data_IF_874154306073
#
_entry.id   IF_874154306073
#
_cell.length_a   1.000
_cell.length_b   1.000
_cell.length_c   1.000
_cell.angle_alpha   90.00
_cell.angle_beta   90.00
_cell.angle_gamma   90.00
#
_symmetry.space_group_name_H-M   'P 1'
#
loop_
_entity.id
_entity.type
_entity.pdbx_description
1 polymer ?
#
# COMPACT_ATOMS: atom_id res chain seq x y z
N UNK A 1 39.28 -56.32 -4.62
CA UNK A 1 37.98 -56.69 -4.40
C UNK A 1 37.92 -56.53 -2.87
N UNK A 2 37.08 -56.04 -2.12
CA UNK A 2 35.96 -54.87 -2.89
C UNK A 2 35.65 -54.00 -1.63
N UNK A 3 35.45 -52.93 -1.85
CA UNK A 3 35.10 -51.82 -0.35
C UNK A 3 33.46 -52.24 -0.18
N UNK A 4 33.56 -51.90 1.60
CA UNK A 4 32.45 -50.48 1.87
C UNK A 4 32.77 -50.56 3.29
N UNK A 5 33.26 -49.93 4.07
CA UNK A 5 32.86 -49.67 5.49
C UNK A 5 31.17 -48.55 5.32
N UNK A 6 30.49 -48.80 6.78
CA UNK A 6 29.26 -48.46 6.78
C UNK A 6 29.52 -47.11 7.59
N UNK A 7 29.28 -45.84 7.57
CA UNK A 7 28.76 -45.00 8.70
C UNK A 7 27.92 -44.25 8.20
N UNK A 8 26.96 -44.58 8.94
CA UNK A 8 25.72 -43.88 8.83
C UNK A 8 26.12 -42.39 9.87
N UNK A 9 26.08 -40.98 8.59
CA UNK A 9 26.11 -39.85 8.85
C UNK A 9 24.72 -38.99 9.13
N UNK A 10 24.28 -38.85 10.31
CA UNK A 10 22.87 -38.37 10.53
C UNK A 10 22.84 -36.79 9.38
N UNK A 11 21.36 -36.00 9.65
CA UNK A 11 21.40 -34.96 8.65
C UNK A 11 21.96 -33.91 9.41
N UNK A 12 23.37 -33.37 9.38
CA UNK A 12 23.86 -31.91 9.44
C UNK A 12 22.83 -31.26 9.63
N UNK A 13 22.66 -30.39 10.69
CA UNK A 13 21.56 -29.09 10.41
C UNK A 13 22.39 -28.13 10.17
N UNK A 14 21.98 -27.74 9.11
CA UNK A 14 22.80 -26.68 7.78
C UNK A 14 21.89 -25.41 8.28
N UNK A 15 22.67 -24.43 9.38
CA UNK A 15 21.60 -22.90 9.74
C UNK A 15 21.98 -22.16 8.85
N UNK A 16 22.46 -22.86 7.70
CA UNK A 16 22.32 -22.02 6.00
C UNK A 16 21.43 -22.41 4.77
N UNK A 17 20.14 -22.20 5.38
CA UNK A 17 19.50 -22.22 4.34
C UNK A 17 19.83 -21.45 2.87
N UNK A 18 20.65 -22.16 2.16
CA UNK A 18 20.76 -21.23 1.04
C UNK A 18 19.75 -20.41 0.24
N UNK A 19 19.93 -19.20 -0.03
CA UNK A 19 19.30 -18.24 -0.70
C UNK A 19 18.54 -18.10 -1.63
N UNK A 20 16.89 -17.39 -1.49
CA UNK A 20 16.71 -17.01 -2.06
C UNK A 20 16.75 -16.00 -3.22
N UNK A 21 17.28 -15.24 -4.60
CA UNK A 21 17.66 -14.80 -5.40
C UNK A 21 17.47 -13.19 -4.90
N UNK A 22 19.13 -13.13 -4.39
CA UNK A 22 18.70 -11.86 -3.43
C UNK A 22 17.74 -11.14 -3.21
N UNK A 23 16.78 -11.43 -2.62
CA UNK A 23 15.75 -10.75 -2.02
C UNK A 23 16.03 -9.13 -1.75
N UNK A 24 15.61 -8.40 -1.81
CA UNK A 24 15.72 -7.43 -1.79
C UNK A 24 15.23 -6.34 -0.36
N UNK A 25 16.06 -6.03 1.07
CA UNK A 25 15.66 -5.55 2.18
C UNK A 25 15.03 -4.91 1.61
N UNK A 26 15.32 -3.62 1.23
CA UNK A 26 14.37 -2.53 1.37
C UNK A 26 13.44 -2.24 0.79
N UNK A 27 13.00 -3.49 0.19
CA UNK A 27 11.24 -3.36 -0.58
C UNK A 27 10.49 -3.63 0.69
N UNK A 28 11.18 -4.59 1.71
CA UNK A 28 10.34 -5.24 3.18
C UNK A 28 10.43 -3.84 3.62
N UNK A 29 11.59 -2.94 3.84
CA UNK A 29 12.20 -1.45 4.80
C UNK A 29 10.72 -1.22 4.32
N UNK A 30 10.34 -0.53 3.01
CA UNK A 30 9.49 0.50 2.68
C UNK A 30 8.21 0.19 2.70
N UNK A 31 8.17 -1.37 3.04
CA UNK A 31 6.52 -1.84 3.72
C UNK A 31 6.37 -1.84 5.22
N UNK A 32 7.42 -1.68 5.63
CA UNK A 32 7.24 -1.28 6.94
C UNK A 32 6.81 0.13 7.22
N UNK A 33 7.53 1.03 6.23
CA UNK A 33 6.94 2.53 6.46
C UNK A 33 5.88 2.68 6.25
N UNK A 34 5.76 2.15 5.04
CA UNK A 34 4.01 2.53 4.51
C UNK A 34 2.84 1.77 5.42
N UNK A 35 3.44 0.87 6.25
CA UNK A 35 2.36 0.21 7.30
C UNK A 35 2.36 1.03 8.55
N UNK A 36 3.44 1.86 9.45
CA UNK A 36 3.82 2.90 9.84
C UNK A 36 2.94 3.99 9.57
N UNK A 37 3.10 4.41 8.54
CA UNK A 37 2.25 5.65 8.00
C UNK A 37 0.86 5.39 7.94
N UNK A 38 0.26 4.61 7.45
CA UNK A 38 -1.08 3.76 7.89
C UNK A 38 -1.87 3.96 8.95
N UNK A 39 -0.88 3.30 9.71
CA UNK A 39 -1.34 3.49 11.42
C UNK A 39 -1.48 4.52 11.49
N UNK A 40 -0.41 5.75 11.45
CA UNK A 40 -0.58 6.70 11.90
C UNK A 40 -1.79 7.69 11.22
N UNK A 41 -1.92 7.49 10.43
CA UNK A 41 -3.21 8.15 9.53
C UNK A 41 -4.57 7.50 9.92
N UNK A 42 -4.66 6.17 10.13
CA UNK A 42 -5.67 5.43 10.65
C UNK A 42 -6.28 5.70 12.09
N UNK A 43 -4.75 6.19 12.87
CA UNK A 43 -5.31 6.35 14.30
C UNK A 43 -6.04 8.13 14.29
N UNK A 44 -4.97 8.78 13.63
CA UNK A 44 -5.91 10.04 13.69
C UNK A 44 -7.20 10.38 13.02
N UNK A 45 -8.03 9.80 12.15
CA UNK A 45 -9.08 9.88 11.96
C UNK A 45 -10.03 8.85 12.51
N UNK A 46 -9.82 7.81 13.14
CA UNK A 46 -10.58 6.98 13.90
C UNK A 46 -11.11 7.92 15.41
N UNK A 47 -9.81 8.49 15.69
CA UNK A 47 -9.90 9.46 17.07
C UNK A 47 -10.31 10.99 16.81
N UNK A 48 -11.02 11.12 15.52
CA UNK A 48 -11.76 12.81 15.22
C UNK A 48 -10.64 13.49 15.81
N UNK A 49 -9.06 13.37 15.33
CA UNK A 49 -7.80 14.16 15.70
C UNK A 49 -6.90 14.87 15.04
N UNK A 50 -7.57 14.83 13.37
CA UNK A 50 -7.12 15.49 12.59
C UNK A 50 -6.22 16.97 12.17
N UNK A 51 -6.99 17.75 13.06
CA UNK A 51 -7.01 19.08 12.91
C UNK A 51 -6.98 19.39 14.61
N UNK A 52 -6.98 18.76 15.74
CA UNK A 52 -6.84 18.52 16.83
C UNK A 52 -5.58 18.96 17.73
N UNK A 53 -4.82 19.47 16.91
CA UNK A 53 -3.33 19.98 17.35
C UNK A 53 -2.50 21.04 16.58
N UNK A 54 -1.38 21.58 17.44
CA UNK A 54 -0.39 22.31 16.71
C UNK A 54 -0.37 22.65 15.26
N UNK A 55 -0.58 23.42 14.42
CA UNK A 55 -0.65 23.48 12.98
C UNK A 55 0.77 22.79 11.90
N UNK A 56 1.93 23.33 12.49
CA UNK A 56 3.05 22.51 11.83
C UNK A 56 2.88 20.84 12.10
N UNK A 57 2.60 20.23 13.37
CA UNK A 57 1.75 19.31 13.57
C UNK A 57 1.37 18.28 12.36
N UNK A 58 0.23 18.85 12.76
CA UNK A 58 -1.20 18.59 11.65
C UNK A 58 -0.70 18.69 9.82
N UNK A 59 0.43 19.81 9.81
CA UNK A 59 0.58 19.66 8.24
C UNK A 59 1.42 18.59 8.18
N UNK A 60 2.46 18.65 9.03
CA UNK A 60 3.50 17.20 8.86
C UNK A 60 3.03 16.15 8.84
N UNK A 61 2.01 15.69 9.35
CA UNK A 61 1.00 14.20 9.76
C UNK A 61 0.38 14.26 8.42
N UNK A 62 -0.49 15.44 7.95
CA UNK A 62 -0.59 15.36 6.77
C UNK A 62 0.16 15.03 5.20
N UNK A 63 1.07 15.67 5.50
CA UNK A 63 2.14 14.87 4.82
C UNK A 63 2.21 13.48 4.19
N UNK A 64 1.49 12.34 5.19
CA UNK A 64 1.41 10.95 4.96
C UNK A 64 -0.13 10.45 4.87
N UNK A 65 -1.03 11.38 4.56
CA UNK A 65 -2.50 11.25 4.04
C UNK A 65 -2.21 10.59 2.63
N UNK A 66 -2.70 9.43 2.39
CA UNK A 66 -2.99 8.65 1.11
C UNK A 66 -2.15 8.06 1.25
N UNK A 67 -0.82 9.04 0.92
CA UNK A 67 0.55 8.69 0.33
C UNK A 67 1.09 6.98 1.37
N UNK A 68 1.01 7.13 2.34
CA UNK A 68 1.12 6.01 2.59
C UNK A 68 0.83 4.69 2.20
N UNK A 69 -0.64 4.72 1.82
CA UNK A 69 -1.30 3.77 1.17
C UNK A 69 -0.90 3.67 0.12
N UNK A 70 -0.74 4.67 -0.73
CA UNK A 70 -0.32 4.48 -2.04
C UNK A 70 1.12 3.67 -2.27
N UNK A 71 1.94 3.80 -1.21
CA UNK A 71 3.11 3.04 -1.23
C UNK A 71 2.92 2.21 -1.24
N UNK A 72 2.11 1.29 -0.44
CA UNK A 72 1.98 0.01 0.07
C UNK A 72 0.89 -0.83 -1.15
N UNK A 73 0.25 0.01 -2.43
CA UNK A 73 -0.13 -0.50 -3.08
C UNK A 73 0.88 -0.67 -4.25
N UNK A 74 1.79 0.86 -4.29
CA UNK A 74 3.03 0.02 -5.44
C UNK A 74 3.84 -0.93 -5.26
N UNK A 75 4.37 -1.07 -3.72
CA UNK A 75 4.66 -2.03 -3.56
C UNK A 75 4.68 -3.61 -4.14
N UNK A 76 2.93 -3.18 -3.53
CA UNK A 76 2.25 -4.81 -3.86
C UNK A 76 2.61 -5.02 -5.72
N UNK A 77 2.23 -4.07 -6.32
CA UNK A 77 2.90 -4.03 -7.81
C UNK A 77 3.83 -4.21 -7.95
N UNK A 78 4.99 -3.74 -7.30
CA UNK A 78 6.40 -4.74 -7.58
C UNK A 78 6.63 -5.91 -6.94
N UNK A 79 5.73 -5.96 -5.91
CA UNK A 79 5.82 -7.38 -5.61
C UNK A 79 4.94 -8.56 -6.53
N UNK A 80 4.39 -8.37 -7.04
CA UNK A 80 3.25 -8.96 -8.54
C UNK A 80 4.65 -9.20 -9.66
N UNK A 81 5.14 -8.03 -10.03
CA UNK A 81 6.14 -8.15 -11.22
C UNK A 81 7.50 -8.55 -10.85
N UNK A 82 7.99 -8.91 -9.93
CA UNK A 82 9.24 -9.43 -9.20
C UNK A 82 8.34 -10.67 -9.23
N UNK A 83 7.26 -11.48 -8.60
CA UNK A 83 7.28 -13.16 -8.81
C UNK A 83 7.24 -13.51 -9.99
N UNK A 84 5.65 -12.47 -10.98
CA UNK A 84 5.60 -12.63 -12.65
C UNK A 84 7.23 -12.99 -13.66
N UNK A 85 8.46 -12.07 -13.00
CA UNK A 85 9.95 -11.95 -13.89
C UNK A 85 9.97 -12.65 -14.65
N UNK A 86 10.51 -14.02 -13.79
CA UNK A 86 11.27 -15.38 -14.89
C UNK A 86 10.03 -15.89 -15.94
N UNK A 87 8.81 -16.16 -15.17
CA UNK A 87 8.05 -16.65 -16.28
C UNK A 87 7.73 -15.60 -17.75
N UNK A 88 7.72 -13.67 -17.31
CA UNK A 88 7.51 -13.14 -18.30
C UNK A 88 8.71 -12.88 -19.08
N UNK A 89 9.97 -13.31 -18.62
CA UNK A 89 10.95 -12.68 -19.16
C UNK A 89 11.35 -14.40 -19.86
N UNK A 90 11.07 -15.29 -19.98
CA UNK A 90 11.18 -16.59 -20.47
C UNK A 90 10.10 -17.38 -21.65
N UNK A 91 9.06 -16.12 -21.45
CA UNK A 91 7.90 -16.70 -22.13
C UNK A 91 7.17 -17.24 -21.89
N UNK A 92 6.83 -17.81 -20.63
CA UNK A 92 6.26 -19.40 -20.60
C UNK A 92 5.11 -19.05 -20.52
N UNK A 93 4.23 -19.19 -21.21
CA UNK A 93 2.77 -19.74 -20.40
C UNK A 93 2.22 -19.48 -19.84
N UNK A 94 2.52 -21.57 -19.32
CA UNK A 94 2.00 -22.32 -18.23
C UNK A 94 2.36 -21.70 -16.77
N UNK A 95 4.03 -21.27 -16.82
CA UNK A 95 4.19 -20.68 -15.61
C UNK A 95 3.80 -19.53 -15.47
N UNK A 96 3.51 -18.50 -16.59
CA UNK A 96 2.42 -17.28 -16.11
C UNK A 96 0.61 -17.90 -15.41
N UNK A 97 0.71 -18.77 -16.44
CA UNK A 97 -0.76 -19.18 -15.69
C UNK A 97 -0.95 -19.89 -14.38
N UNK A 98 0.46 -20.51 -14.16
CA UNK A 98 0.47 -20.91 -12.16
C UNK A 98 0.75 -19.28 -11.59
N UNK A 99 1.25 -18.24 -11.98
CA UNK A 99 1.35 -16.87 -11.36
C UNK A 99 -0.14 -16.63 -11.17
N UNK A 100 -0.48 -16.45 -12.43
CA UNK A 100 -1.82 -15.89 -11.94
C UNK A 100 -2.97 -16.67 -11.25
N UNK A 101 -3.06 -18.07 -11.01
CA UNK A 101 -3.69 -18.82 -10.69
C UNK A 101 -3.40 -18.40 -8.74
N UNK A 102 -2.24 -18.26 -8.68
CA UNK A 102 -1.70 -18.13 -7.24
C UNK A 102 -2.00 -16.55 -7.17
N UNK A 103 -2.12 -15.73 -7.80
CA UNK A 103 -2.49 -14.03 -7.26
C UNK A 103 -4.20 -14.35 -7.38
N UNK A 104 -4.92 -14.89 -8.25
CA UNK A 104 -6.18 -14.62 -8.51
C UNK A 104 -7.04 -15.56 -6.92
N UNK A 105 -5.96 -16.54 -6.31
CA UNK A 105 -6.67 -17.49 -5.13
C UNK A 105 -5.76 -15.55 -3.62
N UNK A 106 -4.87 -15.23 -3.86
CA UNK A 106 -4.47 -14.51 -2.75
C UNK A 106 -5.96 -12.69 -3.01
N UNK A 107 -5.80 -12.74 -4.20
CA UNK A 107 -7.17 -11.73 -4.52
C UNK A 107 -8.41 -12.04 -3.82
N UNK A 108 -8.89 -13.55 -4.07
CA UNK A 108 -9.98 -13.41 -3.35
C UNK A 108 -9.94 -13.78 -1.87
N UNK A 109 -8.96 -14.15 -0.62
CA UNK A 109 -8.69 -14.15 -0.03
C UNK A 109 -8.73 -13.08 0.78
N UNK A 110 -8.13 -12.21 -0.01
CA UNK A 110 -7.84 -10.68 0.58
C UNK A 110 -9.16 -9.85 0.33
N UNK A 111 -9.74 -9.96 -0.50
CA UNK A 111 -11.00 -9.96 -0.75
C UNK A 111 -12.20 -10.02 0.28
N UNK A 112 -12.18 -11.15 0.56
CA UNK A 112 -13.05 -12.23 1.97
C UNK A 112 -13.08 -11.43 3.06
N UNK A 113 -11.48 -11.58 3.65
CA UNK A 113 -10.83 -11.35 4.53
C UNK A 113 -11.30 -9.94 4.42
N UNK A 114 -10.87 -8.53 3.87
CA UNK A 114 -11.49 -6.97 3.82
C UNK A 114 -13.11 -7.23 3.98
N UNK A 115 -13.92 -7.82 3.14
CA UNK A 115 -15.38 -7.59 3.67
C UNK A 115 -15.90 -8.21 4.83
N UNK A 116 -15.11 -9.23 5.59
CA UNK A 116 -15.22 -9.65 6.96
C UNK A 116 -14.89 -8.42 7.68
N UNK A 117 -13.65 -7.66 7.67
CA UNK A 117 -12.94 -6.34 8.15
C UNK A 117 -13.69 -5.18 8.45
N UNK A 118 -14.43 -4.56 6.87
CA UNK A 118 -15.02 -3.46 6.70
C UNK A 118 -15.99 -3.39 8.06
N UNK A 119 -17.06 -4.63 8.46
CA UNK A 119 -17.59 -3.97 9.84
C UNK A 119 -16.75 -3.44 10.80
N UNK A 120 -15.63 -3.54 11.41
CA UNK A 120 -14.47 -3.38 12.22
C UNK A 120 -13.97 -1.97 12.12
N UNK A 121 -13.55 -1.89 10.96
CA UNK A 121 -12.83 -0.73 10.39
C UNK A 121 -13.38 -0.16 8.78
N UNK A 122 -14.41 0.44 8.29
CA UNK A 122 -14.99 1.15 7.13
C UNK A 122 -13.88 1.79 6.25
N UNK A 123 -12.86 2.19 6.27
CA UNK A 123 -11.56 2.27 6.00
C UNK A 123 -10.58 1.49 5.17
N UNK A 124 -11.68 0.22 5.41
CA UNK A 124 -10.40 -0.44 4.95
C UNK A 124 -9.58 -0.75 3.45
N UNK A 125 -8.71 -1.40 3.26
CA UNK A 125 -7.98 -1.16 2.21
C UNK A 125 -8.38 -2.74 1.70
N UNK A 126 -7.93 -3.47 2.34
CA UNK A 126 -7.94 -5.18 1.83
C UNK A 126 -8.53 -5.69 0.63
N UNK A 127 -10.10 -5.51 0.70
CA UNK A 127 -11.17 -5.22 -0.06
C UNK A 127 -11.21 -5.07 -1.48
N UNK A 128 -10.39 -3.53 -1.47
CA UNK A 128 -10.23 -3.03 -2.61
C UNK A 128 -8.74 -3.68 -3.22
N UNK A 129 -7.81 -3.61 -2.52
CA UNK A 129 -6.67 -4.40 -2.58
C UNK A 129 -6.82 -6.05 -3.34
N UNK A 130 -7.88 -6.47 -3.10
CA UNK A 130 -8.31 -7.85 -3.92
C UNK A 130 -8.67 -7.67 -5.29
N UNK A 131 -9.41 -6.75 -5.15
CA UNK A 131 -9.98 -6.37 -6.81
C UNK A 131 -8.76 -5.93 -7.23
N UNK A 132 -7.98 -5.06 -6.98
CA UNK A 132 -6.19 -4.56 -7.25
C UNK A 132 -5.76 -5.39 -7.82
N UNK A 133 -5.34 -6.85 -7.35
CA UNK A 133 -4.93 -7.63 -7.71
C UNK A 133 -5.12 -8.57 -8.83
N UNK A 134 -6.41 -8.94 -8.81
CA UNK A 134 -7.21 -9.47 -9.98
C UNK A 134 -7.42 -8.74 -11.00
N UNK A 135 -7.65 -7.48 -10.97
CA UNK A 135 -7.06 -6.75 -12.07
C UNK A 135 -6.10 -6.85 -12.58
N UNK A 136 -5.20 -6.91 -11.76
CA UNK A 136 -3.60 -7.54 -12.14
C UNK A 136 -2.69 -8.39 -13.19
N UNK A 137 -3.97 -8.79 -12.90
CA UNK A 137 -3.65 -10.51 -13.56
C UNK A 137 -3.57 -10.27 -15.46
N UNK A 138 -4.32 -9.18 -15.82
CA UNK A 138 -4.44 -8.98 -17.28
C UNK A 138 -2.94 -8.45 -17.57
N UNK A 139 -2.59 -7.45 -16.80
CA UNK A 139 -1.39 -7.04 -16.54
C UNK A 139 -0.38 -7.88 -17.04
N UNK A 140 0.03 -8.74 -16.48
CA UNK A 140 1.50 -9.65 -16.03
C UNK A 140 2.21 -9.49 -16.82
N UNK A 141 1.60 -10.01 -18.19
CA UNK A 141 2.94 -9.91 -19.50
C UNK A 141 2.90 -8.54 -20.03
N UNK A 142 1.75 -7.39 -20.23
CA UNK A 142 1.68 -6.25 -20.71
C UNK A 142 2.92 -5.52 -20.65
N UNK A 143 3.58 -5.07 -21.55
CA UNK A 143 4.81 -3.50 -21.76
C UNK A 143 4.81 -2.84 -20.81
N UNK A 144 6.41 -2.35 -20.05
CA UNK A 144 5.78 -0.90 -19.32
C UNK A 144 5.43 0.15 -19.67
N UNK A 145 5.21 0.50 -21.14
CA UNK A 145 4.76 1.45 -21.36
C UNK A 145 2.70 1.27 -21.36
N UNK A 146 2.74 0.22 -21.78
CA UNK A 146 1.31 -0.05 -21.66
C UNK A 146 0.36 0.22 -20.41
N UNK A 147 1.44 -0.29 -19.61
CA UNK A 147 1.11 -0.10 -17.58
C UNK A 147 0.95 1.36 -17.49
N UNK A 148 2.03 1.79 -17.71
CA UNK A 148 2.23 3.19 -17.76
C UNK A 148 0.66 4.12 -18.09
N UNK A 149 0.36 3.82 -19.42
CA UNK A 149 -0.44 4.32 -20.66
C UNK A 149 -1.93 3.95 -19.15
N UNK A 150 -2.16 2.71 -19.11
CA UNK A 150 -3.33 2.38 -18.33
C UNK A 150 -3.38 3.17 -16.99
N UNK A 151 -2.23 3.33 -16.59
CA UNK A 151 -2.23 4.33 -15.29
C UNK A 151 -2.57 5.69 -15.08
N UNK A 152 -2.72 6.11 -16.17
CA UNK A 152 -2.61 7.73 -16.75
C UNK A 152 -4.29 7.91 -17.56
N UNK A 153 -4.76 6.74 -18.14
CA UNK A 153 -5.61 6.70 -18.54
C UNK A 153 -6.50 6.21 -17.69
N UNK A 154 -6.73 5.73 -16.10
CA UNK A 154 -7.44 5.47 -15.23
C UNK A 154 -7.79 6.42 -14.42
N UNK A 155 -6.42 7.55 -14.13
CA UNK A 155 -6.34 8.28 -13.46
C UNK A 155 -7.20 9.18 -14.55
N UNK A 156 -7.01 9.56 -15.96
CA UNK A 156 -8.08 11.12 -16.73
C UNK A 156 -9.25 10.21 -16.96
N UNK A 157 -9.98 9.04 -16.66
CA UNK A 157 -11.11 8.42 -16.50
C UNK A 157 -11.72 8.92 -15.12
N UNK A 158 -10.91 8.70 -14.05
CA UNK A 158 -11.24 9.39 -12.92
C UNK A 158 -11.76 10.55 -12.99
N UNK A 159 -11.07 11.78 -13.72
CA UNK A 159 -11.64 13.14 -13.65
C UNK A 159 -12.74 13.14 -14.34
N UNK A 160 -12.76 12.65 -15.50
CA UNK A 160 -14.07 12.55 -16.48
C UNK A 160 -15.57 12.26 -15.64
N UNK A 161 -15.44 10.91 -14.93
CA UNK A 161 -16.54 10.02 -13.87
C UNK A 161 -16.78 11.51 -12.94
N UNK A 162 -16.09 11.93 -12.02
CA UNK A 162 -16.08 13.60 -11.08
C UNK A 162 -16.95 14.55 -11.70
N UNK A 163 -17.05 14.98 -13.34
CA UNK A 163 -17.49 15.82 -14.24
C UNK A 163 -19.20 15.24 -13.77
N UNK A 164 -19.64 14.25 -13.68
CA UNK A 164 -21.15 13.27 -13.86
C UNK A 164 -21.40 12.53 -12.97
N UNK A 165 -20.88 12.28 -11.63
CA UNK A 165 -20.79 11.43 -10.57
C UNK A 165 -20.73 11.87 -9.21
N UNK A 166 -21.36 11.71 -8.24
CA UNK A 166 -21.08 12.21 -6.86
C UNK A 166 -20.37 11.72 -6.13
N UNK A 167 -19.15 12.33 -5.69
CA UNK A 167 -17.85 11.74 -4.69
C UNK A 167 -18.60 11.37 -3.59
N UNK A 168 -19.20 11.85 -3.03
CA UNK A 168 -20.07 11.49 -1.68
C UNK A 168 -20.95 10.87 -1.44
N UNK A 169 -21.63 10.66 -2.75
CA UNK A 169 -22.83 9.70 -2.69
C UNK A 169 -22.42 8.29 -2.17
N UNK A 170 -23.78 8.19 -0.88
CA UNK A 170 -24.15 6.94 0.02
C UNK A 170 -22.63 7.35 1.37
N UNK A 171 -22.12 8.22 1.52
CA UNK A 171 -21.38 8.45 2.82
C UNK A 171 -21.66 9.69 3.24
N UNK A 172 -21.59 8.78 5.46
CA UNK A 172 -21.49 9.41 6.38
C UNK A 172 -20.30 9.80 6.95
N UNK A 173 -20.07 10.96 6.54
CA UNK A 173 -18.39 11.32 6.86
C UNK A 173 -18.19 10.88 8.14
N UNK A 174 -19.34 11.66 9.73
CA UNK A 174 -19.13 11.73 10.55
C UNK A 174 -19.23 10.40 11.31
N UNK A 175 -19.87 9.18 10.64
CA UNK A 175 -19.73 7.94 11.55
C UNK A 175 -19.19 7.13 10.60
N UNK A 176 -18.19 7.35 9.28
CA UNK A 176 -17.43 6.66 8.76
C UNK A 176 -18.46 5.54 8.00
N UNK A 177 -19.75 5.39 7.92
CA UNK A 177 -20.90 4.53 7.21
C UNK A 177 -21.05 4.46 5.99
N UNK A 178 -21.02 3.54 5.48
CA UNK A 178 -21.67 3.41 3.79
C UNK A 178 -23.02 3.32 3.69
N UNK A 179 -24.20 3.76 3.04
CA UNK A 179 -25.35 3.60 2.73
C UNK A 179 -25.52 2.79 1.61
N UNK A 180 -26.24 1.20 1.88
CA UNK A 180 -26.63 0.32 0.56
C UNK A 180 -25.03 -0.54 0.54
N UNK A 181 -23.94 -0.41 1.42
CA UNK A 181 -22.74 -1.01 1.25
C UNK A 181 -22.79 -2.49 0.74
N UNK A 182 -24.44 -3.00 1.05
CA UNK A 182 -23.95 -4.37 1.27
C UNK A 182 -25.64 -4.84 0.18
N UNK A 183 -25.33 -3.90 -0.46
CA UNK A 183 -26.12 -3.95 -1.86
C UNK A 183 -25.24 -4.25 -3.24
N UNK A 184 -25.80 -4.71 -4.36
CA UNK A 184 -24.75 -4.96 -5.65
C UNK A 184 -24.51 -3.53 -6.55
N UNK A 185 -25.46 -2.50 -6.32
CA UNK A 185 -25.35 -1.01 -7.04
C UNK A 185 -24.53 -0.20 -5.71
N UNK A 186 -24.68 -0.14 -4.56
CA UNK A 186 -23.89 0.29 -3.18
C UNK A 186 -22.66 0.09 -3.38
N UNK A 187 -22.54 -1.44 -3.30
CA UNK A 187 -21.18 -2.54 -3.36
C UNK A 187 -19.92 -1.85 -4.62
N UNK A 188 -20.95 -1.68 -5.74
CA UNK A 188 -19.75 -1.10 -7.02
C UNK A 188 -19.64 0.26 -6.87
N UNK A 189 -20.39 1.03 -6.67
CA UNK A 189 -20.25 2.66 -6.25
C UNK A 189 -19.61 2.40 -5.37
N UNK A 190 -19.20 1.73 -4.26
CA UNK A 190 -18.00 1.79 -3.68
C UNK A 190 -16.55 1.70 -3.67
N UNK A 191 -16.41 0.17 -4.58
CA UNK A 191 -15.20 -0.26 -4.59
C UNK A 191 -14.63 0.39 -6.03
N UNK A 192 -15.54 0.96 -7.00
CA UNK A 192 -15.19 1.40 -8.41
C UNK A 192 -14.57 3.05 -8.50
N UNK A 193 -15.59 3.69 -7.53
CA UNK A 193 -16.01 5.31 -7.88
C UNK A 193 -15.37 5.88 -6.69
N UNK A 194 -15.48 5.20 -4.84
CA UNK A 194 -15.88 6.89 -4.45
C UNK A 194 -15.69 6.10 -2.20
N UNK A 195 -15.31 4.85 -2.59
CA UNK A 195 -14.89 4.63 -1.44
C UNK A 195 -13.36 5.28 -0.97
N UNK A 196 -13.00 4.77 0.00
CA UNK A 196 -11.38 5.27 0.38
C UNK A 196 -10.46 4.99 -0.28
N UNK A 197 -10.27 4.13 -1.07
CA UNK A 197 -9.38 3.45 -2.00
C UNK A 197 -10.15 3.11 -3.33
N UNK A 198 -10.81 3.93 -4.01
CA UNK A 198 -11.86 3.34 -5.24
C UNK A 198 -10.68 2.81 -6.25
N UNK A 199 -10.80 1.80 -6.61
CA UNK A 199 -10.55 1.00 -8.45
C UNK A 199 -10.00 2.13 -9.27
N UNK A 200 -10.97 2.74 -9.49
CA UNK A 200 -10.48 3.84 -9.95
C UNK A 200 -10.40 5.07 -9.17
N UNK A 201 -9.09 5.62 -9.50
CA UNK A 201 -8.42 5.49 -10.36
C UNK A 201 -6.99 4.97 -9.02
N UNK A 202 -7.04 4.07 -7.86
CA UNK A 202 -6.04 3.81 -7.11
C UNK A 202 -5.53 2.55 -7.88
N UNK A 203 -5.89 1.68 -8.98
CA UNK A 203 -5.18 0.66 -9.59
C UNK A 203 -4.55 1.37 -10.38
N UNK A 204 -4.08 2.55 -10.84
CA UNK A 204 -3.43 3.26 -11.36
C UNK A 204 -1.51 3.27 -10.78
N UNK A 205 -1.80 3.49 -9.16
CA UNK A 205 -0.42 3.10 -8.36
C UNK A 205 -0.26 1.70 -8.25
N UNK A 206 -1.35 0.44 -8.42
CA UNK A 206 -0.68 -0.44 -8.78
C UNK A 206 -0.05 -1.17 -10.17
N UNK A 207 -0.48 -0.78 -10.90
CA UNK A 207 0.14 -0.72 -12.56
C UNK A 207 1.35 0.37 -12.31
N UNK A 208 1.88 1.29 -11.87
CA UNK A 208 3.05 1.72 -11.70
C UNK A 208 3.87 1.00 -10.85
N UNK A 209 3.45 0.81 -9.75
CA UNK A 209 3.91 -0.44 -9.32
C UNK A 209 4.98 -1.81 -9.64
N UNK A 210 3.82 -1.94 -10.90
CA UNK A 210 4.16 -3.41 -11.74
C UNK A 210 5.26 -2.50 -12.53
N UNK A 211 4.80 -1.66 -13.44
CA UNK A 211 6.14 -0.62 -13.91
C UNK A 211 7.68 -0.88 -13.02
N UNK A 212 7.78 0.07 -11.92
CA UNK A 212 8.56 -0.12 -11.14
C UNK A 212 9.37 -1.50 -10.69
N UNK A 213 8.64 -2.21 -10.56
CA UNK A 213 9.09 -3.67 -10.45
C UNK A 213 10.02 -4.99 -11.75
N UNK A 214 9.75 -3.80 -12.98
CA UNK A 214 10.27 -4.29 -14.08
C UNK A 214 12.12 -3.52 -14.33
N UNK A 215 12.33 -2.45 -13.20
CA UNK A 215 13.36 -1.80 -13.25
C UNK A 215 14.60 -2.51 -12.57
N UNK A 216 15.67 -2.76 -12.98
CA UNK A 216 16.18 -3.21 -11.43
C UNK A 216 16.81 -2.00 -10.57
N UNK A 217 16.17 -1.96 -9.70
CA UNK A 217 16.93 -0.85 -8.79
C UNK A 217 17.90 -1.78 -7.96
N UNK A 218 18.32 -2.81 -8.12
CA UNK A 218 19.87 -2.93 -7.78
C UNK A 218 20.96 -2.24 -8.09
N UNK A 219 20.85 -2.03 -9.47
CA UNK A 219 22.10 -1.22 -10.15
C UNK A 219 21.20 0.69 -9.75
N UNK A 220 22.51 1.08 -9.19
CA UNK A 220 22.68 2.64 -8.52
C UNK A 220 22.12 3.42 -9.85
N UNK A 221 22.65 3.43 -10.97
CA UNK A 221 22.04 4.11 -12.29
C UNK A 221 20.53 4.40 -12.13
N UNK A 222 20.27 2.78 -12.39
CA UNK A 222 18.85 3.27 -12.47
C UNK A 222 17.77 3.71 -11.64
N UNK A 223 18.33 3.80 -10.00
CA UNK A 223 17.61 3.99 -8.82
C UNK A 223 17.76 5.56 -8.92
N UNK A 224 18.95 6.25 -9.82
CA UNK A 224 19.32 7.86 -9.86
C UNK A 224 18.16 7.96 -11.09
N UNK A 225 18.27 7.40 -11.91
CA UNK A 225 17.41 7.81 -13.06
C UNK A 225 15.79 7.27 -12.63
N UNK A 226 15.36 6.84 -11.58
CA UNK A 226 14.05 7.07 -11.32
C UNK A 226 13.74 8.04 -10.26
N UNK A 227 14.84 8.55 -9.26
CA UNK A 227 14.76 9.54 -8.41
C UNK A 227 14.51 10.69 -9.63
N UNK A 228 15.55 11.02 -10.61
CA UNK A 228 15.20 11.94 -11.49
C UNK A 228 13.84 12.38 -11.56
N UNK A 229 13.23 11.45 -11.73
CA UNK A 229 11.83 11.52 -12.72
C UNK A 229 10.50 11.79 -11.44
N UNK A 230 10.54 10.64 -10.14
CA UNK A 230 9.67 10.51 -9.78
C UNK A 230 9.69 11.53 -8.06
N UNK A 231 10.58 11.97 -8.30
CA UNK A 231 11.11 13.41 -7.07
C UNK A 231 10.43 14.58 -7.61
N UNK A 232 11.24 15.20 -9.20
CA UNK A 232 10.40 15.99 -9.66
C UNK A 232 8.67 15.96 -9.64
N UNK A 233 8.01 14.99 -10.32
CA UNK A 233 6.81 14.77 -10.11
C UNK A 233 5.69 15.25 -9.26
N UNK A 234 6.37 14.54 -8.09
CA UNK A 234 5.78 14.66 -6.72
C UNK A 234 5.63 16.23 -5.94
N UNK A 235 6.99 16.99 -6.37
CA UNK A 235 7.13 18.10 -6.09
C UNK A 235 6.47 19.18 -6.82
N UNK A 236 6.28 18.99 -8.28
CA UNK A 236 5.79 19.63 -9.21
C UNK A 236 4.15 19.71 -9.24
N UNK A 237 3.36 18.54 -8.61
CA UNK A 237 2.20 18.36 -8.37
C UNK A 237 1.98 18.93 -7.77
N UNK A 238 2.56 19.36 -6.56
CA UNK A 238 2.28 19.83 -5.04
C UNK A 238 2.31 21.23 -4.95
N UNK A 239 3.56 21.82 -5.68
CA UNK A 239 3.78 22.78 -6.46
C UNK A 239 2.67 23.83 -7.38
N UNK A 240 2.17 23.28 -8.13
CA UNK A 240 1.15 23.01 -8.81
C UNK A 240 -0.38 23.20 -8.04
N UNK A 241 -0.37 22.36 -7.09
CA UNK A 241 -2.04 22.63 -6.67
C UNK A 241 -1.42 23.67 -5.63
N UNK A 242 -0.72 24.33 -4.84
CA UNK A 242 -0.06 25.15 -4.13
C UNK A 242 -0.40 26.05 -5.01
N UNK A 243 -0.20 26.37 -5.98
CA UNK A 243 0.30 27.66 -6.88
C UNK A 243 -1.59 27.72 -7.53
N UNK A 244 -1.82 26.78 -8.19
CA UNK A 244 -3.25 27.17 -8.83
C UNK A 244 -4.31 27.37 -7.65
N UNK A 245 -4.24 26.92 -6.37
CA UNK A 245 -4.69 27.28 -4.71
C UNK A 245 -4.76 28.85 -4.47
N UNK A 246 -3.37 29.61 -4.51
CA UNK A 246 -3.09 30.78 -4.37
C UNK A 246 -3.91 31.74 -5.62
N UNK A 247 -4.00 31.06 -6.77
CA UNK A 247 -3.98 31.83 -8.38
C UNK A 247 -5.97 31.98 -8.48
N UNK A 248 -6.47 30.73 -7.49
CA UNK A 248 -8.11 30.66 -7.99
C UNK A 248 -8.91 31.69 -6.80
N UNK A 249 -8.18 32.21 -5.90
CA UNK A 249 -8.85 33.65 -5.51
C UNK A 249 -10.49 33.38 -4.68
N UNK A 250 -11.14 34.69 -4.39
CA UNK A 250 -12.56 34.17 -4.14
C UNK A 250 -13.36 34.16 -5.37
N UNK A 251 -13.14 34.51 -6.76
CA UNK A 251 -13.57 34.03 -7.63
C UNK A 251 -13.82 32.51 -8.19
N UNK A 252 -16.10 33.38 -8.41
CA UNK A 252 -16.85 32.04 -8.95
C UNK A 252 -16.38 31.91 -10.52
N UNK A 253 -15.75 31.08 -10.67
CA UNK A 253 -14.92 30.86 -12.00
C UNK A 253 -15.63 29.75 -12.73
N UNK A 254 -16.54 30.66 -14.01
CA UNK A 254 -17.59 29.83 -14.47
C UNK A 254 -18.90 28.88 -13.63
N UNK A 255 -19.33 29.32 -12.77
CA UNK A 255 -20.63 28.92 -11.98
C UNK A 255 -20.67 28.08 -11.15
N UNK A 256 -19.00 27.07 -11.72
CA UNK A 256 -18.98 26.25 -10.88
C UNK A 256 -18.87 26.55 -8.84
N UNK A 257 -19.66 26.11 -8.10
CA UNK A 257 -19.25 26.24 -6.69
C UNK A 257 -17.60 25.74 -6.68
N UNK A 258 -17.34 27.29 -5.64
CA UNK A 258 -15.87 27.42 -5.28
C UNK A 258 -14.84 25.74 -4.85
N UNK A 259 -16.02 25.33 -3.82
CA UNK A 259 -15.77 23.52 -3.34
C UNK A 259 -15.39 22.71 -4.52
N UNK A 260 -16.21 22.81 -5.75
CA UNK A 260 -16.26 21.84 -6.61
C UNK A 260 -14.41 22.05 -7.04
N UNK A 261 -14.40 23.31 -7.70
CA UNK A 261 -13.16 23.04 -8.38
C UNK A 261 -11.97 23.34 -7.60
N UNK A 262 -12.16 23.74 -6.39
CA UNK A 262 -10.72 23.05 -4.76
C UNK A 262 -10.65 22.04 -5.28
N UNK A 263 -11.55 21.47 -4.85
CA UNK A 263 -11.16 19.91 -5.05
C UNK A 263 -10.61 19.08 -5.84
N UNK A 264 -10.67 19.64 -7.43
CA UNK A 264 -9.89 19.04 -8.60
C UNK A 264 -8.21 19.77 -8.40
N UNK A 265 -7.94 20.33 -7.73
CA UNK A 265 -6.78 20.93 -7.66
C UNK A 265 -6.34 20.75 -6.45
N UNK A 266 -6.81 19.77 -5.94
CA UNK A 266 -5.87 19.96 -4.63
C UNK A 266 -5.65 18.47 -4.44
N UNK A 267 -4.04 18.25 -3.25
CA UNK A 267 -3.21 17.03 -3.69
C UNK A 267 -3.53 15.72 -2.04
N UNK A 268 -5.24 16.43 -2.09
CA UNK A 268 -6.14 15.27 -0.64
C UNK A 268 -6.37 13.94 -1.80
N UNK A 269 -6.31 12.85 -0.67
CA UNK A 269 -6.88 11.50 -1.12
C UNK A 269 -8.50 11.39 -1.38
N UNK A 270 -8.95 12.36 -1.27
CA UNK A 270 -10.35 12.41 -1.32
C UNK A 270 -10.98 13.29 -1.54
N UNK A 271 -11.62 13.46 -3.19
CA UNK A 271 -11.54 12.29 -4.49
C UNK A 271 -9.86 12.54 -4.70
N UNK A 272 -9.60 11.65 -5.23
CA UNK A 272 -8.02 10.99 -5.84
C UNK A 272 -8.15 11.24 -7.05
N UNK A 273 -8.06 13.18 -6.79
CA UNK A 273 -7.67 13.42 -8.57
C UNK A 273 -6.26 13.40 -8.87
N UNK A 274 -6.21 14.31 -10.39
CA UNK A 274 -5.18 14.28 -11.09
C UNK A 274 -3.71 14.24 -10.20
N UNK A 275 -3.79 15.50 -9.42
CA UNK A 275 -2.37 16.34 -8.68
C UNK A 275 -2.14 15.15 -7.70
N UNK A 276 -2.96 14.82 -7.16
CA UNK A 276 -3.29 13.41 -5.95
C UNK A 276 -2.25 12.56 -6.31
N UNK A 277 -3.21 12.02 -7.53
CA UNK A 277 -2.30 10.53 -8.61
C UNK A 277 -0.81 10.80 -7.99
N UNK A 278 -0.51 12.25 -9.25
CA UNK A 278 0.96 12.53 -9.52
C UNK A 278 1.63 12.65 -7.95
N UNK A 279 1.29 12.98 -7.06
CA UNK A 279 2.07 13.80 -6.04
C UNK A 279 2.62 12.51 -4.94
N UNK A 280 1.09 11.78 -5.06
CA UNK A 280 1.18 9.94 -4.20
C UNK A 280 1.86 9.11 -4.72
N UNK A 281 1.54 9.21 -5.84
CA UNK A 281 2.86 7.90 -7.10
C UNK A 281 4.48 8.45 -6.94
N UNK A 282 4.68 9.81 -7.18
CA UNK A 282 5.68 10.12 -7.25
C UNK A 282 6.65 9.60 -5.98
N UNK A 283 6.05 10.71 -4.64
CA UNK A 283 6.15 10.70 -2.94
C UNK A 283 6.68 8.75 -3.20
N UNK A 284 6.14 7.80 -3.20
CA UNK A 284 5.60 6.26 -3.10
C UNK A 284 7.12 6.24 -3.91
N UNK A 285 7.08 6.35 -5.15
CA UNK A 285 8.24 5.85 -5.66
C UNK A 285 9.15 6.46 -5.59
N UNK A 286 9.58 7.42 -5.03
CA UNK A 286 10.37 7.75 -4.31
C UNK A 286 10.97 7.37 -3.08
N UNK A 287 10.16 7.17 -1.77
CA UNK A 287 10.16 6.62 -1.12
C UNK A 287 10.83 4.94 -1.08
N UNK A 288 9.85 3.94 -2.07
CA UNK A 288 10.66 2.69 -2.70
C UNK A 288 11.83 2.95 -3.23
N UNK A 289 12.28 3.97 -3.68
CA UNK A 289 13.74 3.77 -4.08
C UNK A 289 14.68 4.18 -3.05
N UNK A 290 14.60 4.90 -2.20
CA UNK A 290 15.39 5.62 -1.26
C UNK A 290 15.47 4.26 -0.74
N UNK A 291 14.29 3.60 -0.13
CA UNK A 291 14.55 2.75 0.97
C UNK A 291 15.38 1.35 0.42
N UNK A 292 14.86 1.29 -0.95
CA UNK A 292 15.77 0.40 -1.85
C UNK A 292 17.11 0.41 -1.73
N UNK A 293 17.55 1.76 -1.82
CA UNK A 293 18.70 2.19 -1.88
C UNK A 293 19.93 2.10 -0.53
N UNK A 294 19.02 2.60 0.80
CA UNK A 294 19.68 2.13 2.21
C UNK A 294 19.62 0.62 2.13
N UNK A 295 18.39 -0.27 1.71
CA UNK A 295 18.46 -1.68 2.05
C UNK A 295 19.79 -2.25 1.49
N UNK A 296 20.46 -1.70 0.04
CA UNK A 296 21.54 -2.15 -0.71
C UNK A 296 22.30 -1.49 0.00
N UNK A 297 22.93 -0.48 0.67
CA UNK A 297 23.83 0.38 1.38
C UNK A 297 24.02 -0.62 2.42
N UNK A 298 23.38 -0.51 3.62
CA UNK A 298 23.00 -1.08 4.84
C UNK A 298 22.72 -2.37 5.01
N UNK A 299 22.97 -3.02 4.06
CA UNK A 299 22.67 -4.82 3.76
C UNK A 299 22.90 -5.76 5.21
N UNK A 300 23.95 -5.22 5.33
CA UNK A 300 25.01 -6.61 6.97
C UNK A 300 24.50 -5.84 8.03
N UNK A 301 23.59 -4.51 8.16
CA UNK A 301 23.59 -3.88 9.24
C UNK A 301 22.53 -4.30 10.01
N UNK A 302 22.71 -4.84 11.58
CA UNK A 302 21.92 -5.62 11.99
C UNK A 302 20.44 -4.57 12.67
N UNK A 303 20.56 -3.35 12.56
CA UNK A 303 19.76 -2.65 12.76
C UNK A 303 18.48 -2.02 11.69
N UNK A 304 18.67 -2.54 10.88
CA UNK A 304 17.97 -2.71 9.97
C UNK A 304 16.58 -4.15 9.95
N UNK A 305 17.04 -4.90 10.40
CA UNK A 305 16.71 -6.56 10.78
C UNK A 305 15.08 -6.11 10.71
N UNK A 306 15.35 -5.71 12.26
CA UNK A 306 13.66 -5.13 12.86
C UNK A 306 12.85 -4.83 11.96
N UNK A 307 13.03 -3.77 11.15
CA UNK A 307 11.83 -3.39 10.20
C UNK A 307 12.02 -3.83 8.55
N UNK A 308 13.18 -4.30 8.63
CA UNK A 308 12.61 -5.84 7.67
C UNK A 308 11.94 -6.72 7.99
N UNK A 309 11.71 -7.42 9.04
CA UNK A 309 10.94 -8.26 10.06
C UNK A 309 9.34 -7.67 10.05
N UNK A 310 9.15 -6.08 10.26
CA UNK A 310 8.01 -5.50 10.33
C UNK A 310 7.23 -5.41 9.17
N UNK A 311 7.99 -5.27 7.86
CA UNK A 311 7.91 -5.67 6.63
C UNK A 311 6.77 -6.35 5.70
N UNK A 312 8.02 -7.67 6.47
CA UNK A 312 7.32 -9.36 6.24
C UNK A 312 6.09 -9.51 6.77
N UNK A 313 5.32 -9.16 8.01
CA UNK A 313 4.43 -8.99 8.34
C UNK A 313 3.16 -8.58 8.68
N UNK A 314 3.55 -7.38 7.16
CA UNK A 314 2.69 -6.41 7.11
C UNK A 314 1.00 -6.41 7.04
N UNK A 315 0.32 -7.91 6.58
CA UNK A 315 -1.01 -8.28 6.64
C UNK A 315 -1.50 -8.33 8.28
N UNK A 316 -0.26 -8.92 8.39
CA UNK A 316 -0.45 -9.13 10.33
C UNK A 316 -0.85 -7.73 10.73
N UNK A 317 -0.24 -7.12 11.48
CA UNK A 317 0.32 -5.75 11.86
C UNK A 317 -0.79 -4.80 11.20
N UNK A 318 -1.21 -4.78 10.01
CA UNK A 318 -2.27 -4.25 9.31
C UNK A 318 -3.73 -4.56 9.85
N UNK A 319 -3.52 -6.04 10.20
CA UNK A 319 -4.94 -5.97 10.81
C UNK A 319 -4.91 -6.24 12.00
N UNK A 320 -3.84 -6.56 12.67
CA UNK A 320 -3.68 -5.93 14.19
C UNK A 320 -3.78 -4.51 14.81
N UNK A 321 -3.59 -3.85 13.67
CA UNK A 321 -3.81 -2.21 14.45
C UNK A 321 -5.01 -1.79 14.70
N UNK A 322 -6.21 -2.66 13.99
CA UNK A 322 -7.53 -2.16 14.68
C UNK A 322 -7.66 -3.38 15.88
N UNK A 323 -7.68 -4.35 15.21
CA UNK A 323 -8.27 -5.51 16.46
C UNK A 323 -7.69 -5.27 17.30
N UNK A 324 -6.17 -5.45 17.49
CA UNK A 324 -5.50 -4.96 18.88
C UNK A 324 -5.38 -3.58 19.62
N UNK A 325 -4.93 -2.72 18.21
CA UNK A 325 -4.46 -1.44 18.68
C UNK A 325 -5.78 -0.19 19.06
N UNK A 326 -6.59 -0.42 18.20
CA UNK A 326 -8.05 0.54 17.84
C UNK A 326 -8.86 -0.31 19.26
N UNK A 327 -8.88 -1.82 19.17
CA UNK A 327 -9.62 -2.41 20.11
C UNK A 327 -9.23 -2.38 21.32
N UNK A 328 -7.89 -2.01 21.66
CA UNK A 328 -7.79 -1.94 22.99
C UNK A 328 -7.98 -0.20 23.63
N UNK A 329 -7.88 0.66 22.92
CA UNK A 329 -8.25 2.12 23.00
C UNK A 329 -9.79 2.37 22.77
N UNK A 330 -10.15 1.40 22.43
CA UNK A 330 -11.91 1.41 22.63
C UNK A 330 -12.57 0.96 23.88
N UNK A 331 -11.92 -0.41 24.13
CA UNK A 331 -11.93 -0.76 25.51
C UNK A 331 -11.54 0.07 26.46
N UNK A 332 -10.55 1.18 26.14
CA UNK A 332 -10.28 2.38 27.31
C UNK A 332 -10.99 3.61 27.30
N UNK A 333 -11.78 3.58 26.00
CA UNK A 333 -12.92 4.45 26.34
C UNK A 333 -12.59 5.90 25.74
N UNK A 334 -10.92 5.77 25.12
CA UNK A 334 -9.77 6.70 24.03
C UNK A 334 -9.73 6.50 23.10
N UNK A 335 -11.02 6.20 21.99
CA UNK A 335 -10.86 5.84 20.77
C UNK A 335 -11.31 7.38 19.96
N UNK A 336 -12.08 7.90 20.73
CA UNK A 336 -12.76 9.33 20.20
C UNK A 336 -12.28 10.64 20.75
N UNK A 337 -12.44 11.68 19.83
CA UNK A 337 -12.40 13.26 20.13
C UNK A 337 -10.77 13.13 21.23
N UNK A 338 -9.80 12.69 20.46
CA UNK A 338 -8.66 12.49 21.21
C UNK A 338 -7.47 13.86 20.72
N UNK A 339 -6.80 14.42 21.11
CA UNK A 339 -5.26 15.39 20.71
C UNK A 339 -4.57 14.51 19.56
N UNK A 340 -4.21 15.33 18.60
CA UNK A 340 -3.22 14.81 17.49
C UNK A 340 -2.04 14.03 18.58
N UNK A 341 -1.28 14.73 19.29
CA UNK A 341 -0.49 14.37 19.96
C UNK A 341 -0.64 12.90 21.02
N UNK A 342 -1.98 13.17 20.96
CA UNK A 342 -2.53 11.54 22.17
C UNK A 342 -2.45 10.43 20.52
N UNK A 343 -3.01 11.04 19.66
CA UNK A 343 -3.58 9.54 18.03
C UNK A 343 -1.77 9.31 18.08
N UNK A 344 -0.32 10.31 17.95
CA UNK A 344 0.55 10.07 17.15
C UNK A 344 1.17 9.32 18.57
N UNK A 345 0.95 9.80 19.40
CA UNK A 345 2.20 8.85 20.76
C UNK A 345 1.17 7.32 20.92
N UNK A 346 -0.04 7.34 20.32
CA UNK A 346 -0.59 5.34 20.52
C UNK A 346 -0.11 5.29 19.29
N UNK A 347 -0.12 5.55 18.07
CA UNK A 347 0.50 4.82 17.12
C UNK A 347 1.56 4.78 17.32
N UNK A 348 2.97 5.35 17.60
CA UNK A 348 4.11 5.15 17.85
C UNK A 348 4.07 4.58 18.98
N UNK A 349 3.68 4.12 19.84
CA UNK A 349 3.56 2.98 20.96
C UNK A 349 3.28 1.82 20.14
N UNK A 350 2.25 1.71 19.45
CA UNK A 350 1.62 0.24 19.05
C UNK A 350 2.49 0.15 17.68
N UNK A 351 3.41 0.87 17.10
CA UNK A 351 4.43 0.52 15.79
C UNK A 351 5.89 0.34 16.60
N UNK A 352 6.23 0.76 17.77
CA UNK A 352 7.27 0.11 18.60
C UNK A 352 7.12 -1.56 19.30
N UNK A 353 5.91 -1.65 19.85
CA UNK A 353 5.37 -3.19 19.93
C UNK A 353 5.40 -3.86 18.65
N UNK A 354 5.01 -3.43 17.62
CA UNK A 354 4.67 -4.16 15.93
C UNK A 354 6.33 -4.73 15.89
N UNK A 355 7.35 -4.11 15.88
CA UNK A 355 8.27 -3.88 15.76
C UNK A 355 9.03 -5.03 16.52
N UNK A 356 8.85 -4.92 17.54
CA UNK A 356 9.30 -5.96 18.48
C UNK A 356 8.79 -7.04 18.41
N UNK A 357 7.26 -6.99 18.44
CA UNK A 357 6.73 -8.03 17.98
C UNK A 357 7.00 -9.44 16.91
N UNK A 358 7.54 -8.14 15.76
CA UNK A 358 7.80 -8.71 14.46
C UNK A 358 9.10 -9.45 14.60
N UNK A 359 9.88 -8.84 15.44
CA UNK A 359 11.60 -9.46 15.43
C UNK A 359 11.38 -10.63 16.14
N UNK A 360 10.86 -10.56 17.30
CA UNK A 360 10.80 -11.84 17.98
C UNK A 360 10.04 -12.75 17.35
N UNK A 361 8.58 -12.81 16.55
CA UNK A 361 8.47 -13.98 15.86
C UNK A 361 9.26 -14.27 14.78
N UNK A 362 9.78 -13.39 13.77
CA UNK A 362 10.51 -13.82 12.83
C UNK A 362 11.93 -14.26 13.66
N UNK A 363 12.05 -14.73 14.18
CA UNK A 363 12.99 -15.33 15.26
C UNK A 363 12.86 -17.11 15.48
N UNK A 364 11.30 -17.09 15.46
CA UNK A 364 10.99 -19.13 15.32
C UNK A 364 10.16 -18.77 14.59
N UNK A 365 9.38 -18.23 13.61
CA UNK A 365 8.78 -18.20 12.36
C UNK A 365 9.03 -17.85 11.42
N UNK A 366 8.91 -18.50 9.95
CA UNK A 366 9.13 -17.70 9.08
C UNK A 366 8.10 -16.72 8.43
N UNK A 367 6.99 -16.77 8.63
CA UNK A 367 5.99 -16.16 7.79
C UNK A 367 5.16 -15.51 9.40
N UNK A 368 4.30 -14.13 9.29
CA UNK A 368 3.24 -13.72 10.41
C UNK A 368 1.96 -14.79 10.42
N UNK A 369 1.41 -14.27 11.20
CA UNK A 369 -0.40 -15.40 11.36
C UNK A 369 -0.82 -15.46 9.93
N UNK A 370 -1.09 -13.88 9.56
CA UNK A 370 -2.42 -13.96 8.45
C UNK A 370 -1.70 -14.43 7.22
N UNK A 371 -0.19 -14.05 7.02
CA UNK A 371 0.92 -14.44 5.80
C UNK A 371 0.25 -16.30 5.49
N UNK A 372 0.86 -16.39 6.75
CA UNK A 372 0.44 -17.89 6.91
C UNK A 372 -0.88 -18.48 6.71
N UNK A 373 -1.60 -18.29 6.91
CA UNK A 373 -3.24 -18.41 6.50
C UNK A 373 -3.27 -18.05 5.48
N UNK A 374 -3.01 -17.02 4.48
CA UNK A 374 -3.28 -16.72 3.43
C UNK A 374 -2.25 -17.76 2.81
N UNK A 375 -0.84 -18.18 2.69
CA UNK A 375 -0.37 -18.58 1.87
C UNK A 375 -1.04 -20.29 2.10
N UNK A 376 -1.52 -21.12 3.35
CA UNK A 376 -2.58 -22.33 3.31
C UNK A 376 -3.61 -22.15 2.47
N UNK A 377 -4.02 -20.87 2.58
CA UNK A 377 -5.56 -20.98 1.56
C UNK A 377 -5.23 -20.61 -0.05
N UNK A 378 -3.68 -19.99 -0.64
CA UNK A 378 -3.64 -20.18 -1.41
C UNK A 378 -2.70 -20.75 -2.20
N UNK A 379 -1.99 -21.65 -1.59
CA UNK A 379 -1.15 -22.19 -2.29
C UNK A 379 -1.42 -24.16 -1.73
N UNK A 380 -2.73 -24.86 -2.40
CA UNK A 380 -2.54 -26.09 -2.36
C UNK A 380 -1.59 -27.47 -2.40
N UNK A 381 -0.22 -26.91 -2.20
CA UNK A 381 1.24 -27.76 -1.52
C UNK A 381 1.80 -27.40 -0.85
N UNK A 382 0.79 -26.15 0.54
CA UNK A 382 1.45 -25.76 1.53
C UNK A 382 1.32 -26.29 3.00
#
# INVERSE_FOLDING_TARGET
MTQANKQHSSPEWNPKGIGDPKRVDGFDLARAFAVFGMIVVNFKIVMDAESAGPAWLVWSLGLLDGRAAATFVILAGVGISLMSARARERGDSAAVARDRGTLFRRAIFLFVLGLMYTPLWPADILHFYGVYIALALFFLTTSMQRLLGAAAALTLIFMALLLFLDYEAGWDWHTLSYQGFWTPSGLLRHLFFNGFHPVIPWLAFMLVGMALGRIDLTDGKMRARVLQWSLPAAVLAEAASWGLRQGLGSTDLFGAKKGNLLALIETNPMPPTMLYMVAAAGTAVTVVVLCVGLGMRFRDSKWLRPFVATGQLALTLYVAHVVVGMGLLEAANRLKDQSLVFALSAASIFCVISVTFATLWKARFRHGPLEWVMRLATNPKA
#
